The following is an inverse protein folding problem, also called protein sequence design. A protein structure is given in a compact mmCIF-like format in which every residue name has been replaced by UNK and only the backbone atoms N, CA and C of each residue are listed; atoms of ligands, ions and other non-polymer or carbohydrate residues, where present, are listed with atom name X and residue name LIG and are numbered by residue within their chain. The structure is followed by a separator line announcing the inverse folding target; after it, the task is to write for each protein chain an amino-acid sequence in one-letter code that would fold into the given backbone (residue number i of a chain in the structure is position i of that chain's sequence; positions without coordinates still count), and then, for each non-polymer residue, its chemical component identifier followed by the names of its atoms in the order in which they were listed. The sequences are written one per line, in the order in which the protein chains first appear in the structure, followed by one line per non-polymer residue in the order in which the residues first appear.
data_IF_042356935492
#
_entry.id   IF_042356935492
#
_cell.length_a   1.000
_cell.length_b   1.000
_cell.length_c   1.000
_cell.angle_alpha   90.00
_cell.angle_beta   90.00
_cell.angle_gamma   90.00
#
_symmetry.space_group_name_H-M   'P 1'
#
loop_
_entity.id
_entity.type
_entity.pdbx_description
1 polymer ?
#
# COMPACT_ATOMS: atom_id res chain seq x y z
N UNK A 1 16.17 -4.39 -33.16
CA UNK A 1 16.20 -4.59 -32.29
C UNK A 1 14.37 -5.44 -32.20
N UNK A 2 14.47 -6.58 -32.10
CA UNK A 2 13.32 -7.22 -31.95
C UNK A 2 13.16 -7.57 -30.83
N UNK A 3 12.37 -6.79 -30.63
CA UNK A 3 11.42 -6.68 -29.60
C UNK A 3 9.88 -7.76 -29.52
N UNK A 4 10.49 -9.13 -28.89
CA UNK A 4 9.65 -10.04 -28.85
C UNK A 4 8.31 -9.55 -28.23
N UNK A 5 6.79 -9.37 -28.77
CA UNK A 5 5.49 -8.80 -28.75
C UNK A 5 4.84 -9.83 -27.63
N UNK A 6 5.69 -10.31 -26.95
CA UNK A 6 4.88 -11.43 -25.65
C UNK A 6 4.33 -10.93 -24.77
N UNK A 7 4.10 -9.34 -24.83
CA UNK A 7 3.66 -8.64 -23.56
C UNK A 7 2.35 -7.96 -23.35
N UNK A 8 1.89 -7.69 -24.39
CA UNK A 8 0.97 -6.67 -24.78
C UNK A 8 -0.19 -7.20 -24.68
N UNK A 9 -0.77 -6.84 -23.85
CA UNK A 9 -2.25 -7.18 -23.02
C UNK A 9 -3.02 -6.35 -23.75
N UNK A 10 -4.42 -7.07 -24.74
CA UNK A 10 -5.58 -6.69 -25.76
C UNK A 10 -6.12 -6.41 -24.59
N UNK A 11 -6.99 -5.17 -24.54
CA UNK A 11 -8.11 -4.70 -23.75
C UNK A 11 -9.29 -3.99 -24.78
N UNK A 12 -10.34 -5.14 -24.82
CA UNK A 12 -11.39 -4.53 -25.51
C UNK A 12 -11.93 -2.99 -25.12
N UNK A 13 -11.82 -2.09 -26.03
CA UNK A 13 -12.86 -0.62 -25.24
C UNK A 13 -14.28 -1.01 -25.13
N UNK A 14 -14.85 -1.89 -25.34
CA UNK A 14 -16.08 -2.73 -25.36
C UNK A 14 -15.92 -4.06 -25.20
N UNK A 15 -16.57 -4.17 -24.02
CA UNK A 15 -16.46 -5.59 -23.19
C UNK A 15 -17.67 -6.52 -24.09
N UNK A 16 -17.31 -7.55 -24.58
CA UNK A 16 -18.46 -8.24 -25.01
C UNK A 16 -19.18 -9.45 -24.27
N UNK A 17 -20.37 -9.37 -23.45
CA UNK A 17 -21.30 -9.74 -23.03
C UNK A 17 -21.68 -11.26 -23.62
N UNK A 18 -21.73 -11.64 -25.09
CA UNK A 18 -21.67 -12.45 -25.75
C UNK A 18 -20.26 -13.78 -26.12
N UNK A 19 -20.56 -14.71 -25.84
CA UNK A 19 -19.23 -15.39 -26.19
C UNK A 19 -18.88 -15.29 -27.46
N UNK A 20 -19.75 -15.84 -28.59
CA UNK A 20 -19.87 -15.82 -30.27
C UNK A 20 -19.11 -14.74 -30.37
N UNK A 21 -19.33 -13.42 -29.84
CA UNK A 21 -18.91 -12.23 -30.22
C UNK A 21 -17.41 -12.05 -29.95
N UNK A 22 -17.19 -12.88 -28.86
CA UNK A 22 -15.65 -13.03 -27.94
C UNK A 22 -14.96 -13.59 -28.76
N UNK A 23 -15.31 -14.81 -29.54
CA UNK A 23 -14.98 -15.75 -30.72
C UNK A 23 -14.60 -14.85 -31.93
N UNK A 24 -14.98 -14.62 -32.17
CA UNK A 24 -15.42 -13.35 -33.44
C UNK A 24 -14.31 -12.82 -33.80
N UNK A 25 -14.03 -11.25 -32.78
CA UNK A 25 -12.61 -10.88 -31.95
C UNK A 25 -11.51 -11.67 -32.12
N UNK A 26 -11.45 -12.67 -31.12
CA UNK A 26 -10.30 -13.69 -31.50
C UNK A 26 -10.07 -14.10 -32.43
N UNK A 27 -10.69 -14.54 -33.11
CA UNK A 27 -10.59 -15.21 -34.70
C UNK A 27 -10.11 -14.07 -35.75
N UNK A 28 -10.98 -12.95 -35.44
CA UNK A 28 -10.28 -11.51 -36.44
C UNK A 28 -8.69 -11.03 -36.03
N UNK A 29 -9.00 -10.93 -34.72
CA UNK A 29 -7.09 -10.65 -33.93
C UNK A 29 -6.20 -11.23 -34.15
N UNK A 30 -6.12 -12.75 -34.18
CA UNK A 30 -5.47 -13.38 -34.42
C UNK A 30 -5.00 -13.00 -36.24
N UNK A 31 -5.94 -13.08 -36.77
CA UNK A 31 -5.66 -13.22 -38.73
C UNK A 31 -4.62 -11.83 -38.56
N UNK A 32 -5.34 -10.88 -38.23
CA UNK A 32 -5.00 -9.77 -38.51
C UNK A 32 -3.53 -9.26 -38.21
N UNK A 33 -3.12 -8.28 -39.27
CA UNK A 33 -1.55 -7.65 -38.67
C UNK A 33 -1.79 -6.08 -38.04
N UNK A 34 -1.54 -6.15 -36.93
CA UNK A 34 -0.89 -5.04 -35.89
C UNK A 34 -0.34 -4.14 -36.36
N UNK A 35 -0.41 -2.33 -36.22
CA UNK A 35 -0.16 -1.54 -36.17
C UNK A 35 -0.37 -0.72 -35.19
N UNK A 36 1.07 0.24 -34.49
CA UNK A 36 1.29 0.94 -33.60
C UNK A 36 0.40 2.59 -34.01
N UNK A 37 -1.05 2.74 -33.82
CA UNK A 37 -1.57 3.95 -34.53
C UNK A 37 -1.32 5.13 -33.60
N UNK A 38 -1.23 5.00 -32.62
CA UNK A 38 -0.67 6.06 -31.46
C UNK A 38 0.31 5.63 -30.04
N UNK A 39 0.65 6.05 -29.76
CA UNK A 39 1.54 6.33 -28.71
C UNK A 39 1.85 7.71 -27.73
N UNK A 40 0.62 7.66 -26.35
CA UNK A 40 0.35 8.06 -25.26
C UNK A 40 1.45 7.90 -24.61
N UNK A 41 2.46 8.88 -23.83
CA UNK A 41 2.85 8.97 -22.71
C UNK A 41 2.63 10.10 -21.10
N UNK A 42 2.46 9.51 -20.20
CA UNK A 42 2.04 10.35 -19.07
C UNK A 42 2.61 10.18 -17.81
N UNK A 43 2.96 11.73 -17.32
CA UNK A 43 3.73 11.20 -15.78
C UNK A 43 2.56 11.14 -15.12
N UNK A 44 2.46 10.19 -14.34
CA UNK A 44 1.88 9.75 -13.10
C UNK A 44 2.77 9.71 -12.05
N UNK A 45 2.31 10.80 -11.14
CA UNK A 45 2.79 10.80 -9.61
C UNK A 45 1.40 9.69 -8.44
N UNK A 46 2.41 9.35 -7.60
CA UNK A 46 1.36 8.84 -6.57
C UNK A 46 2.19 9.28 -5.33
N UNK A 47 1.22 9.80 -4.43
CA UNK A 47 1.47 10.19 -3.40
C UNK A 47 1.61 9.44 -2.54
N UNK A 48 2.10 9.10 -1.16
CA UNK A 48 2.58 8.14 -0.24
C UNK A 48 1.03 7.86 0.33
N UNK A 49 0.67 6.51 0.93
CA UNK A 49 -0.40 6.48 1.87
C UNK A 49 0.12 7.02 3.07
N UNK A 50 -1.61 7.63 3.91
CA UNK A 50 -1.80 8.02 5.26
C UNK A 50 -1.02 7.19 6.39
N UNK A 51 -0.55 6.58 7.65
CA UNK A 51 -0.22 6.04 8.61
C UNK A 51 -1.77 5.15 8.71
N UNK A 52 -0.99 4.06 8.99
CA UNK A 52 -1.84 3.29 9.98
C UNK A 52 -3.20 3.72 10.88
N UNK A 53 -4.53 3.55 10.86
CA UNK A 53 -5.45 2.92 11.40
C UNK A 53 -5.51 1.68 11.51
N UNK A 54 -6.56 1.20 12.67
CA UNK A 54 -7.39 -0.02 12.90
C UNK A 54 -7.81 -0.64 11.14
N UNK A 55 -8.44 -0.17 10.42
CA UNK A 55 -9.20 -0.54 9.55
C UNK A 55 -8.16 -0.72 8.61
N UNK A 56 -7.11 0.58 8.02
CA UNK A 56 -6.76 0.11 7.10
C UNK A 56 -4.98 -1.06 7.41
N UNK A 57 -4.66 -1.12 8.75
CA UNK A 57 -3.69 -2.14 9.31
C UNK A 57 -5.07 -3.45 8.69
N UNK A 58 -5.74 -3.43 9.18
CA UNK A 58 -6.39 -5.06 8.85
C UNK A 58 -6.78 -4.89 7.17
N UNK A 59 -7.26 -4.24 6.35
CA UNK A 59 -6.95 -4.61 5.03
C UNK A 59 -5.41 -4.71 4.64
N UNK A 60 -4.30 -4.16 4.98
CA UNK A 60 -3.50 -4.54 4.22
C UNK A 60 -2.79 -5.59 4.79
N UNK A 61 -3.03 -6.10 6.06
CA UNK A 61 -2.96 -7.37 6.79
C UNK A 61 -3.73 -8.68 6.16
N UNK A 62 -4.49 -8.47 5.53
CA UNK A 62 -5.62 -9.55 4.57
C UNK A 62 -4.90 -9.40 3.75
N UNK A 63 -4.60 -8.55 2.96
CA UNK A 63 -4.29 -8.78 1.45
C UNK A 63 -2.50 -8.75 1.18
N UNK A 64 -1.94 -8.36 1.93
CA UNK A 64 -0.45 -9.04 1.95
C UNK A 64 0.34 -10.09 2.70
N UNK A 65 -1.14 -10.10 3.47
CA UNK A 65 -0.43 -11.77 4.46
C UNK A 65 -1.57 -12.39 4.77
N UNK A 66 -2.64 -12.53 4.27
CA UNK A 66 -3.63 -13.17 4.09
C UNK A 66 -4.32 -13.79 5.46
N UNK A 67 -4.27 -12.58 6.32
CA UNK A 67 -4.29 -12.68 8.10
C UNK A 67 -6.10 -12.47 8.21
N UNK A 68 -6.91 -12.85 8.82
CA UNK A 68 -8.20 -12.40 9.27
C UNK A 68 -8.34 -11.09 10.42
N UNK A 69 -8.92 -10.30 10.34
CA UNK A 69 -8.93 -9.10 11.09
C UNK A 69 -8.41 -9.52 12.74
N UNK A 70 -8.78 -10.77 13.24
CA UNK A 70 -8.54 -11.23 14.75
C UNK A 70 -7.27 -11.72 15.00
N UNK A 71 -6.60 -12.49 13.92
CA UNK A 71 -5.21 -12.35 13.64
C UNK A 71 -4.44 -11.20 14.20
N UNK A 72 -4.86 -10.61 13.12
CA UNK A 72 -4.22 -9.49 13.35
C UNK A 72 -3.98 -8.44 14.30
N UNK A 73 -5.24 -8.49 14.91
CA UNK A 73 -5.46 -7.61 15.87
C UNK A 73 -4.95 -8.23 17.15
N UNK A 74 -4.72 -9.88 17.15
CA UNK A 74 -4.04 -11.01 18.40
C UNK A 74 -2.77 -10.61 18.53
N UNK A 75 -2.39 -10.51 17.23
CA UNK A 75 -0.82 -9.72 16.83
C UNK A 75 -0.15 -8.62 17.00
N UNK A 76 -1.00 -7.46 16.95
CA UNK A 76 -1.04 -6.02 17.21
C UNK A 76 -0.86 -5.92 18.72
N UNK A 77 -1.85 -6.22 19.22
CA UNK A 77 -2.05 -6.65 21.27
C UNK A 77 -0.60 -7.14 21.84
N UNK A 78 -0.05 -7.78 20.86
CA UNK A 78 1.24 -8.20 21.82
C UNK A 78 2.17 -7.59 21.23
N UNK A 79 2.76 -6.89 19.99
CA UNK A 79 3.05 -5.77 19.56
C UNK A 79 3.51 -4.56 20.68
N UNK A 80 2.02 -4.38 20.96
CA UNK A 80 1.87 -2.86 21.69
C UNK A 80 2.29 -3.40 23.71
N UNK A 81 1.69 -4.52 23.67
CA UNK A 81 2.21 -5.10 25.16
C UNK A 81 3.77 -4.94 25.49
N UNK A 82 4.30 -5.89 24.07
CA UNK A 82 5.98 -5.59 24.01
C UNK A 82 6.63 -4.28 23.97
N UNK A 83 6.11 -3.20 23.61
CA UNK A 83 6.53 -1.77 23.54
C UNK A 83 7.08 -1.20 21.96
N UNK A 84 6.46 -2.28 20.94
CA UNK A 84 7.12 -2.13 19.62
C UNK A 84 6.54 -1.05 18.99
N UNK A 85 4.82 -1.30 18.97
CA UNK A 85 4.32 -0.72 18.48
C UNK A 85 3.01 0.80 19.09
N UNK A 86 2.53 1.97 18.71
CA UNK A 86 1.59 2.86 19.61
C UNK A 86 -0.40 1.59 19.51
N UNK A 87 -0.71 2.02 20.08
CA UNK A 87 -2.28 1.55 20.23
C UNK A 87 -2.64 1.38 19.29
N UNK A 88 -2.74 0.50 19.20
CA UNK A 88 -3.51 -0.65 17.55
C UNK A 88 -4.91 -0.13 17.60
N UNK A 89 -6.36 0.19 18.26
CA UNK A 89 -7.15 0.30 18.18
C UNK A 89 -7.59 1.90 18.26
N UNK A 90 -7.17 2.67 16.66
CA UNK A 90 -7.50 4.35 16.15
C UNK A 90 -8.13 4.20 14.93
N UNK A 91 -8.14 5.33 14.59
CA UNK A 91 -9.19 5.71 13.88
C UNK A 91 -8.42 7.37 13.15
N UNK A 92 -7.11 7.94 14.40
CA UNK A 92 -6.40 8.89 14.03
C UNK A 92 -5.39 8.44 13.09
N UNK A 93 -5.36 9.38 11.89
CA UNK A 93 -3.87 9.21 10.69
C UNK A 93 -3.03 10.27 11.74
N UNK A 94 -2.91 10.80 12.53
CA UNK A 94 -2.39 11.87 13.17
C UNK A 94 -0.85 11.44 13.45
N UNK A 95 0.44 11.78 13.84
CA UNK A 95 1.90 11.63 14.02
C UNK A 95 2.02 12.66 14.54
N UNK A 96 2.73 12.44 15.80
CA UNK A 96 3.09 13.48 16.95
C UNK A 96 4.81 14.00 16.23
N UNK A 97 4.84 15.35 16.73
CA UNK A 97 5.87 16.00 16.51
C UNK A 97 7.09 15.51 16.50
N UNK A 98 7.75 14.96 17.75
CA UNK A 98 8.36 13.42 18.23
C UNK A 98 8.17 12.50 17.19
N UNK A 99 7.56 11.88 16.82
CA UNK A 99 7.06 10.65 15.74
C UNK A 99 7.69 12.08 14.50
N UNK A 100 7.31 12.64 14.10
CA UNK A 100 7.99 13.50 12.15
C UNK A 100 9.24 13.37 12.54
N UNK A 101 9.98 14.03 13.65
CA UNK A 101 11.32 14.13 13.32
C UNK A 101 11.86 12.87 13.69
N UNK A 102 11.57 11.79 14.56
CA UNK A 102 12.18 10.75 14.64
C UNK A 102 12.70 9.78 12.82
N UNK A 103 11.15 10.29 12.16
CA UNK A 103 10.82 9.27 10.75
C UNK A 103 11.75 10.66 10.22
N UNK A 104 12.32 11.63 9.60
CA UNK A 104 12.88 12.39 8.60
C UNK A 104 14.12 11.85 9.33
N UNK A 105 14.70 12.08 10.47
CA UNK A 105 15.79 11.12 10.76
C UNK A 105 16.59 9.99 10.26
N UNK A 106 15.05 8.99 10.35
CA UNK A 106 15.54 7.63 9.71
C UNK A 106 15.56 7.25 8.69
N UNK A 107 14.63 8.53 7.76
CA UNK A 107 14.64 8.20 6.37
C UNK A 107 15.98 9.19 5.98
N UNK A 108 16.38 9.56 6.07
CA UNK A 108 17.67 10.47 5.68
C UNK A 108 18.67 9.65 5.83
N UNK A 109 18.91 8.59 7.12
CA UNK A 109 19.90 8.36 7.35
C UNK A 109 19.73 7.07 6.47
N UNK A 110 18.56 6.12 6.07
CA UNK A 110 18.09 5.63 5.63
C UNK A 110 18.67 5.34 4.30
N UNK A 111 17.98 6.09 3.53
CA UNK A 111 17.84 6.62 2.31
C UNK A 111 18.38 7.95 1.21
N UNK A 112 18.37 8.70 2.13
CA UNK A 112 19.25 9.89 1.87
C UNK A 112 18.40 10.75 1.49
N UNK A 113 18.63 12.50 1.65
CA UNK A 113 17.71 13.52 1.83
C UNK A 113 16.68 13.98 0.78
N UNK A 114 17.09 13.09 -0.30
CA UNK A 114 16.33 13.25 -1.72
C UNK A 114 15.02 12.79 -1.49
N UNK A 115 15.00 11.76 -0.49
CA UNK A 115 13.83 11.23 -0.33
C UNK A 115 12.87 11.50 0.93
N UNK A 116 13.34 12.22 1.48
CA UNK A 116 12.58 12.79 2.84
C UNK A 116 11.47 13.95 2.29
N UNK A 117 10.36 13.74 2.30
CA UNK A 117 9.14 15.06 2.53
C UNK A 117 8.35 14.69 3.29
N UNK A 118 7.94 16.10 3.74
CA UNK A 118 7.31 16.24 4.94
C UNK A 118 5.68 16.31 4.89
N UNK A 119 4.87 15.02 5.71
CA UNK A 119 3.11 15.48 5.22
C UNK A 119 2.89 15.29 6.53
N UNK A 120 1.45 15.75 6.37
CA UNK A 120 0.52 15.75 7.49
C UNK A 120 -0.67 15.17 7.41
N UNK A 121 -1.23 13.73 7.66
CA UNK A 121 -2.49 13.64 7.34
C UNK A 121 -3.45 14.16 8.99
N UNK A 122 -4.68 14.49 8.51
CA UNK A 122 -5.08 14.84 10.20
C UNK A 122 -6.63 14.76 9.35
N UNK A 123 -7.17 13.46 10.20
CA UNK A 123 -8.94 13.95 10.03
C UNK A 123 -8.94 14.74 10.91
N UNK A 124 -10.09 15.50 10.97
CA UNK A 124 -11.17 16.09 11.41
C UNK A 124 -11.83 15.26 12.40
N UNK A 125 -11.72 14.21 13.40
CA UNK A 125 -12.74 14.26 14.54
C UNK A 125 -13.93 15.27 14.74
N UNK A 126 -14.79 14.12 15.01
CA UNK A 126 -15.98 14.98 15.09
C UNK A 126 -16.20 15.29 17.17
N UNK A 127 -15.40 14.21 17.56
CA UNK A 127 -14.97 14.16 19.22
C UNK A 127 -13.71 14.70 19.56
N UNK A 128 -13.51 15.44 20.44
CA UNK A 128 -12.13 15.68 21.31
C UNK A 128 -11.66 14.39 22.21
N UNK A 129 -11.60 13.56 21.32
CA UNK A 129 -11.40 12.26 22.30
C UNK A 129 -10.24 11.69 21.67
N UNK A 130 -9.73 11.75 20.34
CA UNK A 130 -9.21 11.66 19.46
C UNK A 130 -7.66 12.44 19.84
N UNK A 131 -7.25 11.82 21.24
CA UNK A 131 -5.91 11.93 21.82
C UNK A 131 -4.92 10.78 21.39
N UNK A 132 -5.97 9.61 20.18
CA UNK A 132 -4.75 8.61 20.02
C UNK A 132 -3.82 8.90 18.63
N UNK A 133 -2.83 8.59 18.71
CA UNK A 133 -1.95 8.97 17.54
C UNK A 133 -1.88 7.17 16.42
N UNK A 134 -1.81 7.55 15.12
CA UNK A 134 -1.88 6.56 14.41
C UNK A 134 -1.18 5.49 15.08
N UNK A 135 -1.21 4.26 14.15
CA UNK A 135 -0.58 3.19 14.62
C UNK A 135 0.97 3.01 13.76
N UNK A 136 2.16 3.41 14.61
CA UNK A 136 3.33 2.97 14.24
C UNK A 136 4.24 2.52 15.29
N UNK A 137 5.62 2.19 14.49
CA UNK A 137 6.65 1.63 15.26
C UNK A 137 6.88 2.85 16.66
N UNK A 138 7.03 2.28 17.90
CA UNK A 138 7.69 3.18 19.26
C UNK A 138 9.09 3.80 18.47
N UNK A 139 10.11 2.69 18.25
CA UNK A 139 11.52 3.60 17.53
C UNK A 139 11.39 3.05 15.55
N UNK A 140 11.72 4.21 14.67
CA UNK A 140 11.29 4.09 14.16
C UNK A 140 13.34 3.50 13.51
N UNK A 141 14.08 2.94 13.84
CA UNK A 141 15.13 2.72 13.81
C UNK A 141 15.49 1.51 14.03
N UNK A 142 14.58 0.64 14.76
CA UNK A 142 14.10 -1.10 14.93
C UNK A 142 13.57 -1.86 13.79
N UNK A 143 14.68 -2.32 12.96
CA UNK A 143 13.65 -2.70 11.46
C UNK A 143 13.25 -4.10 12.11
N UNK A 144 13.39 -4.85 12.85
CA UNK A 144 13.17 -6.42 13.49
C UNK A 144 12.35 -6.04 14.70
N UNK A 145 10.97 -6.38 15.05
CA UNK A 145 10.32 -6.66 16.10
C UNK A 145 10.02 -8.40 16.17
N UNK A 146 9.71 -8.89 17.82
CA UNK A 146 8.48 -9.97 17.32
C UNK A 146 9.69 -11.46 17.50
N UNK A 147 8.78 -12.48 17.80
CA UNK A 147 10.26 -13.91 17.36
C UNK A 147 10.26 -13.92 15.67
N UNK A 148 11.20 -14.48 15.25
CA UNK A 148 11.52 -15.02 14.07
C UNK A 148 10.04 -16.02 13.04
N UNK A 149 10.17 -15.71 11.98
CA UNK A 149 9.07 -16.58 11.41
C UNK A 149 9.59 -18.02 11.31
N UNK A 150 9.02 -18.86 12.19
CA UNK A 150 8.96 -20.28 11.96
C UNK A 150 8.77 -20.85 10.91
N UNK A 151 9.64 -20.87 10.03
CA UNK A 151 9.34 -21.46 8.71
C UNK A 151 8.43 -22.52 8.90
N UNK A 152 7.09 -21.80 8.07
CA UNK A 152 6.05 -23.59 7.62
C UNK A 152 6.64 -24.09 6.74
#
# INVERSE_FOLDING_TARGET
MVATLNNLGFECSIEPREKKEVERIIAEGEKGKWEVIDIKETKVARAPRAPFITSTLQQAASSRLGWSPSRTMSVAQRLYEAGHITYMRTDSTNLGAQARAQIEEAVKKGYGADYFEPHTFSKKSKNAQEAHEAIRPTHFTVENAGAPLQAR
#
